data_IF_980147917889
#
_entry.id   IF_980147917889
#
_cell.length_a   1.000
_cell.length_b   1.000
_cell.length_c   1.000
_cell.angle_alpha   90.00
_cell.angle_beta   90.00
_cell.angle_gamma   90.00
#
_symmetry.space_group_name_H-M   'P 1'
#
loop_
_entity.id
_entity.type
_entity.pdbx_description
1 polymer ?
#
# COMPACT_ATOMS: atom_id res chain seq x y z
N UNK A 1 -11.81 7.70 15.29
CA UNK A 1 -11.17 8.58 14.72
C UNK A 1 -11.17 8.74 12.61
N UNK A 2 -11.05 9.51 11.97
CA UNK A 2 -10.56 9.08 10.37
C UNK A 2 -9.13 8.42 10.23
N UNK A 3 -8.22 8.87 11.24
CA UNK A 3 -6.93 8.14 10.79
C UNK A 3 -7.08 6.60 11.17
N UNK A 4 -8.36 6.40 12.72
CA UNK A 4 -8.21 4.76 12.76
C UNK A 4 -9.05 4.47 11.91
N UNK A 5 -9.94 4.42 11.08
CA UNK A 5 -10.43 4.74 9.56
C UNK A 5 -9.57 4.15 8.29
N UNK A 6 -8.73 4.96 8.46
CA UNK A 6 -7.90 4.95 7.65
C UNK A 6 -6.66 3.61 7.91
N UNK A 7 -6.58 3.40 8.94
CA UNK A 7 -5.25 2.11 9.87
C UNK A 7 -6.57 0.78 9.24
N UNK A 8 -7.82 0.81 10.13
CA UNK A 8 -7.96 -0.08 9.72
C UNK A 8 -8.71 -0.87 8.37
N UNK A 9 -8.80 0.71 7.05
CA UNK A 9 -8.84 -0.25 6.05
C UNK A 9 -7.67 -0.79 5.28
N UNK A 10 -6.68 0.14 5.93
CA UNK A 10 -5.10 -0.39 5.05
C UNK A 10 -4.95 -1.71 5.70
N UNK A 11 -5.51 -2.24 6.92
CA UNK A 11 -4.98 -3.84 7.72
C UNK A 11 -5.79 -4.40 6.71
N UNK A 12 -7.30 -3.98 6.47
CA UNK A 12 -8.38 -4.71 5.46
C UNK A 12 -7.73 -4.92 3.96
N UNK A 13 -6.72 -4.39 3.71
CA UNK A 13 -6.47 -3.93 2.25
C UNK A 13 -7.30 -2.84 1.29
N UNK A 14 -8.80 -2.26 1.62
CA UNK A 14 -9.89 -1.85 1.11
C UNK A 14 -8.94 -0.20 0.72
N UNK A 15 -8.16 -0.62 -0.40
CA UNK A 15 -7.74 1.22 -0.66
C UNK A 15 -8.37 1.85 -1.42
N UNK A 16 -9.81 1.06 -1.54
CA UNK A 16 -10.85 2.50 -2.24
C UNK A 16 -11.23 3.23 -0.77
N UNK A 17 -12.02 2.31 -0.07
CA UNK A 17 -11.67 3.45 1.57
C UNK A 17 -10.91 3.91 2.04
N UNK A 18 -9.38 3.62 1.94
CA UNK A 18 -7.99 4.53 2.06
C UNK A 18 -8.48 5.76 1.70
N UNK A 19 -8.60 5.33 0.06
CA UNK A 19 -8.46 7.04 -0.89
C UNK A 19 -9.94 7.54 -0.60
N UNK A 20 -11.44 7.12 -0.37
CA UNK A 20 -12.33 8.05 0.65
C UNK A 20 -12.21 8.27 1.53
N UNK A 21 -11.29 7.73 2.26
CA UNK A 21 -10.82 8.71 4.09
C UNK A 21 -10.14 9.23 3.60
N UNK A 22 -9.10 9.46 2.89
CA UNK A 22 -7.99 11.00 2.62
C UNK A 22 -8.27 11.95 2.05
N UNK A 23 -9.84 11.72 1.17
CA UNK A 23 -10.23 12.66 0.27
C UNK A 23 -10.91 13.84 1.58
N UNK A 24 -11.81 12.76 2.23
CA UNK A 24 -12.53 13.63 3.30
C UNK A 24 -11.12 14.18 4.58
N UNK A 25 -10.18 13.41 4.70
CA UNK A 25 -8.94 14.36 5.40
C UNK A 25 -8.66 15.48 4.75
N UNK A 26 -9.08 15.37 3.69
CA UNK A 26 -8.17 17.01 2.82
C UNK A 26 -8.83 17.66 2.91
N UNK A 27 -10.69 17.40 2.68
CA UNK A 27 -11.40 18.43 2.76
C UNK A 27 -11.75 18.95 4.22
N UNK A 28 -11.27 18.49 4.91
CA UNK A 28 -11.26 18.89 6.55
C UNK A 28 -10.32 19.77 6.78
N UNK A 29 -8.98 19.08 6.42
CA UNK A 29 -7.59 19.97 6.57
C UNK A 29 -8.11 21.06 5.82
N UNK A 30 -8.30 21.61 4.64
CA UNK A 30 -9.21 22.47 3.95
C UNK A 30 -9.54 23.61 4.35
N UNK A 31 -11.12 23.33 4.84
CA UNK A 31 -11.94 23.63 6.41
C UNK A 31 -11.04 24.45 7.26
N UNK A 32 -10.19 23.91 8.25
CA UNK A 32 -9.58 24.34 8.75
C UNK A 32 -8.56 25.29 8.67
N UNK A 33 -7.63 25.02 7.26
CA UNK A 33 -6.51 26.13 6.88
C UNK A 33 -7.61 27.19 6.66
N UNK A 34 -8.59 27.43 6.13
CA UNK A 34 -9.83 28.33 5.59
C UNK A 34 -10.32 29.09 7.04
N UNK A 35 -10.38 28.51 8.50
CA UNK A 35 -10.83 29.20 9.48
C UNK A 35 -9.87 29.71 10.39
N UNK A 36 -8.52 29.01 10.48
CA UNK A 36 -7.74 29.35 11.12
C UNK A 36 -7.34 30.68 10.38
N UNK A 37 -6.90 31.55 10.92
CA UNK A 37 -6.32 33.05 11.18
C UNK A 37 -5.05 32.54 10.70
N UNK A 38 -4.81 33.81 9.66
CA UNK A 38 -3.12 33.40 9.48
C UNK A 38 -1.82 33.35 10.38
N UNK A 39 -1.28 32.21 10.37
CA UNK A 39 -0.49 31.50 11.20
C UNK A 39 0.47 33.05 11.67
N UNK A 40 0.22 32.99 12.70
CA UNK A 40 1.58 34.53 13.16
C UNK A 40 3.26 33.68 13.33
N UNK A 41 3.84 34.03 12.64
CA UNK A 41 4.86 33.22 12.36
C UNK A 41 5.06 31.33 11.64
N UNK A 42 4.72 30.93 11.63
CA UNK A 42 4.16 30.00 10.98
C UNK A 42 3.83 29.05 11.80
N UNK A 43 3.18 29.25 12.69
CA UNK A 43 2.53 28.36 14.17
C UNK A 43 1.18 28.60 14.02
N UNK A 44 0.55 27.52 14.15
CA UNK A 44 -1.11 27.41 14.99
C UNK A 44 -0.92 28.38 15.87
N UNK A 45 -2.52 29.11 16.14
CA UNK A 45 -2.78 29.58 17.41
C UNK A 45 -3.35 28.22 18.22
N UNK A 46 -3.24 27.06 17.87
CA UNK A 46 -3.69 26.29 18.21
C UNK A 46 -2.01 25.24 19.04
N UNK A 47 -0.66 25.78 18.70
CA UNK A 47 0.28 24.64 18.52
C UNK A 47 0.80 24.44 20.34
N UNK A 48 0.14 25.20 20.93
CA UNK A 48 0.07 24.98 22.41
C UNK A 48 -1.24 24.55 23.03
N UNK A 49 -2.01 23.99 22.44
CA UNK A 49 -3.19 23.33 22.87
C UNK A 49 -2.70 21.95 23.52
N UNK A 50 -3.20 21.47 24.83
CA UNK A 50 -2.69 20.26 24.82
C UNK A 50 -3.71 18.89 24.16
N UNK A 51 -4.40 19.24 24.28
CA UNK A 51 -5.34 18.52 23.35
C UNK A 51 -5.58 18.09 21.95
N UNK A 52 -4.84 19.34 21.10
CA UNK A 52 -4.54 19.16 19.93
C UNK A 52 -3.18 18.31 19.79
N UNK A 53 -1.91 19.12 21.00
CA UNK A 53 -0.94 18.45 20.93
C UNK A 53 -0.86 16.38 20.93
N UNK A 54 -2.04 16.65 22.05
CA UNK A 54 -2.31 14.83 22.38
C UNK A 54 -2.47 14.33 21.08
N UNK A 55 -4.05 15.05 20.42
CA UNK A 55 -4.21 14.16 19.41
C UNK A 55 -3.09 14.26 18.29
N UNK A 56 -2.70 15.48 18.06
CA UNK A 56 -1.69 15.60 16.61
C UNK A 56 -0.18 13.91 17.10
N UNK A 57 -0.18 13.89 18.22
CA UNK A 57 1.27 12.67 18.48
C UNK A 57 0.18 11.49 18.26
N UNK A 58 -0.69 11.34 18.41
CA UNK A 58 -2.02 9.80 18.87
C UNK A 58 -2.11 9.48 17.21
N UNK A 59 -1.91 10.41 16.03
CA UNK A 59 -2.06 10.38 14.71
C UNK A 59 -0.78 10.31 14.02
N UNK A 60 0.41 10.71 14.95
CA UNK A 60 1.83 10.49 14.01
C UNK A 60 2.35 9.39 14.57
N UNK A 61 1.77 8.65 15.58
CA UNK A 61 1.36 6.90 16.08
C UNK A 61 1.06 5.91 14.85
N UNK A 62 -0.30 6.50 14.68
CA UNK A 62 -0.91 5.60 14.11
C UNK A 62 -0.09 5.72 12.58
N UNK A 63 0.11 6.83 12.17
CA UNK A 63 0.79 6.94 10.61
C UNK A 63 1.84 5.87 10.35
N UNK A 64 2.84 6.23 11.24
CA UNK A 64 4.18 5.54 11.64
C UNK A 64 3.75 4.33 11.68
N UNK A 65 3.15 3.57 12.54
CA UNK A 65 2.48 1.94 12.65
C UNK A 65 2.23 1.66 11.00
N UNK A 66 1.17 2.50 10.22
CA UNK A 66 0.66 2.18 8.67
C UNK A 66 1.37 2.25 8.07
N UNK A 67 2.85 2.77 8.12
CA UNK A 67 3.85 2.94 6.91
C UNK A 67 4.89 2.19 7.04
N UNK A 68 5.05 1.41 9.10
CA UNK A 68 5.64 0.53 8.70
C UNK A 68 5.08 -1.07 8.33
N UNK A 69 3.69 -0.86 8.58
CA UNK A 69 2.38 -2.39 7.99
C UNK A 69 2.67 -2.24 6.07
N UNK A 70 2.52 -1.09 5.96
CA UNK A 70 2.55 -0.92 3.97
C UNK A 70 3.92 -1.31 3.74
N UNK A 71 4.95 -1.25 4.47
CA UNK A 71 6.61 -1.65 3.53
C UNK A 71 6.68 -3.18 4.04
N UNK A 72 6.52 -3.69 4.81
CA UNK A 72 6.41 -5.05 4.69
C UNK A 72 5.63 -5.87 3.93
N UNK A 73 4.09 -5.19 3.79
CA UNK A 73 3.07 -6.30 2.83
C UNK A 73 3.62 -6.16 1.80
N UNK A 74 4.75 -4.92 1.13
CA UNK A 74 4.84 -4.35 -0.20
C UNK A 74 6.71 -5.08 -0.30
N UNK A 75 7.01 -5.48 0.55
CA UNK A 75 8.55 -6.42 0.58
C UNK A 75 7.55 -8.02 0.19
N UNK A 76 6.77 -8.09 0.96
CA UNK A 76 6.34 -9.92 0.51
C UNK A 76 5.69 -9.65 -0.38
N UNK A 77 4.68 -8.80 -1.52
CA UNK A 77 4.51 -9.01 -2.47
C UNK A 77 5.37 -8.64 -3.34
N UNK A 78 6.55 -8.01 -3.69
CA UNK A 78 7.66 -8.08 -4.59
C UNK A 78 8.05 -9.85 -4.19
N UNK A 79 8.24 -10.24 -3.22
CA UNK A 79 9.20 -11.62 -3.34
C UNK A 79 7.72 -12.34 -3.44
N UNK A 80 6.69 -12.26 -3.72
CA UNK A 80 5.78 -13.05 -4.29
C UNK A 80 5.37 -13.17 -5.48
N UNK A 81 5.86 -11.84 -6.60
CA UNK A 81 5.80 -11.32 -7.55
C UNK A 81 6.91 -12.30 -8.27
N UNK A 82 8.27 -12.10 -7.52
CA UNK A 82 9.16 -12.55 -8.02
C UNK A 82 9.59 -14.22 -8.35
N UNK A 83 8.79 -14.65 -7.27
CA UNK A 83 8.44 -16.60 -6.97
C UNK A 83 7.59 -16.64 -8.31
N UNK A 84 6.41 -15.36 -8.62
CA UNK A 84 5.57 -15.88 -9.55
C UNK A 84 6.31 -16.02 -11.63
N UNK A 85 7.53 -14.72 -11.10
CA UNK A 85 7.76 -14.70 -12.23
C UNK A 85 8.89 -16.03 -12.71
N UNK A 86 9.68 -16.84 -12.19
CA UNK A 86 10.70 -17.56 -11.81
C UNK A 86 9.79 -18.84 -12.51
N UNK A 87 8.46 -19.13 -11.50
CA UNK A 87 7.89 -20.34 -11.83
C UNK A 87 7.22 -20.00 -12.89
N UNK A 88 6.80 -19.01 -13.35
CA UNK A 88 6.12 -18.71 -14.67
C UNK A 88 7.69 -19.25 -16.03
N UNK A 89 8.21 -18.95 -15.34
CA UNK A 89 9.91 -19.21 -16.89
C UNK A 89 10.53 -20.57 -16.64
N UNK A 90 10.74 -21.05 -15.42
CA UNK A 90 10.39 -22.84 -15.52
C UNK A 90 9.15 -23.73 -16.14
N UNK A 91 8.02 -23.10 -16.24
CA UNK A 91 6.93 -23.98 -16.69
C UNK A 91 6.95 -23.87 -17.95
N UNK A 92 7.49 -22.46 -18.50
CA UNK A 92 7.33 -22.44 -20.18
C UNK A 92 8.86 -23.08 -20.88
N UNK A 93 9.82 -23.62 -19.39
CA UNK A 93 11.24 -24.18 -20.39
C UNK A 93 10.78 -25.41 -20.18
N UNK A 94 9.93 -25.79 -19.24
CA UNK A 94 9.37 -27.13 -19.14
C UNK A 94 8.27 -27.73 -20.22
N UNK A 95 7.31 -26.97 -20.55
CA UNK A 95 6.54 -27.06 -22.00
C UNK A 95 7.15 -26.88 -23.31
N UNK A 96 8.49 -25.94 -23.47
CA UNK A 96 9.23 -26.36 -24.78
C UNK A 96 9.64 -27.77 -24.67
N UNK A 97 10.44 -28.21 -23.58
CA UNK A 97 11.43 -29.29 -23.34
C UNK A 97 10.58 -30.32 -23.61
N UNK A 98 9.01 -29.99 -23.42
CA UNK A 98 8.11 -31.27 -23.72
C UNK A 98 7.58 -31.30 -25.10
N UNK A 99 7.47 -30.41 -25.69
CA UNK A 99 7.11 -30.03 -26.77
C UNK A 99 8.04 -30.66 -28.14
N UNK A 100 9.11 -30.13 -27.68
CA UNK A 100 10.45 -30.90 -28.50
C UNK A 100 11.03 -32.13 -28.36
N UNK A 101 10.54 -32.94 -27.62
CA UNK A 101 10.53 -34.21 -26.91
C UNK A 101 9.02 -35.16 -27.47
N UNK A 102 8.47 -34.18 -27.46
CA UNK A 102 7.20 -34.94 -28.42
C UNK A 102 7.28 -34.93 -30.08
N UNK A 103 7.96 -33.81 -30.43
CA UNK A 103 8.37 -33.74 -32.14
C UNK A 103 9.60 -34.13 -32.26
N UNK A 104 10.38 -34.85 -31.51
CA UNK A 104 11.50 -35.73 -31.93
C UNK A 104 10.50 -37.42 -31.87
N UNK A 105 9.97 -37.84 -30.78
CA UNK A 105 9.11 -38.96 -30.79
C UNK A 105 8.26 -38.76 -32.29
N UNK A 106 7.85 -38.05 -32.78
CA UNK A 106 7.10 -38.48 -33.98
C UNK A 106 7.30 -38.58 -35.10
N UNK A 107 8.76 -38.04 -35.48
CA UNK A 107 9.82 -38.57 -36.68
C UNK A 107 10.55 -39.62 -36.84
N UNK A 108 10.63 -40.10 -35.18
CA UNK A 108 11.27 -41.22 -34.69
C UNK A 108 9.67 -42.57 -35.33
N UNK A 109 8.50 -42.42 -34.88
CA UNK A 109 7.55 -43.39 -35.31
C UNK A 109 6.57 -43.40 -36.56
N UNK A 110 7.73 -42.90 -37.31
CA UNK A 110 7.88 -43.06 -38.86
C UNK A 110 8.99 -43.24 -40.03
N UNK A 111 9.02 -44.80 -39.36
CA UNK A 111 9.96 -45.86 -39.68
C UNK A 111 9.20 -47.37 -39.82
#
# INVERSE_FOLDING_TARGET
>A
MLTEEESQAIRNKDFVKVKSVQEKKATIRDAILRLEAPAVEGKSRFAEDPEVQAAVQQVMKLDQANSQHLTQEMASLKQSVETQTQTGTRLRRVHGAYAQRQASASWQAVT
#
